data_IF_587947758950
#
_entry.id   IF_587947758950
#
_cell.length_a   1.000
_cell.length_b   1.000
_cell.length_c   1.000
_cell.angle_alpha   90.00
_cell.angle_beta   90.00
_cell.angle_gamma   90.00
#
_symmetry.space_group_name_H-M   'P 1'
#
loop_
_entity.id
_entity.type
_entity.pdbx_description
1 polymer ?
#
# COMPACT_ATOMS: atom_id res chain seq x y z
N UNK A 1 -15.01 71.14 -48.77
CA UNK A 1 -13.68 71.38 -48.79
C UNK A 1 -13.12 70.19 -47.93
N UNK A 2 -12.78 68.83 -48.68
CA UNK A 2 -11.87 67.73 -47.80
C UNK A 2 -11.63 68.12 -46.63
N UNK A 3 -12.28 67.18 -45.76
CA UNK A 3 -11.88 66.29 -44.55
C UNK A 3 -10.35 66.37 -44.32
N UNK A 4 -9.91 66.56 -43.00
CA UNK A 4 -8.64 66.13 -42.66
C UNK A 4 -9.17 65.51 -41.04
N UNK A 5 -9.33 64.18 -41.13
CA UNK A 5 -9.31 63.35 -40.09
C UNK A 5 -8.40 62.85 -39.40
N UNK A 6 -7.07 63.01 -38.91
CA UNK A 6 -6.18 62.80 -38.31
C UNK A 6 -6.15 61.67 -37.84
N UNK A 7 -5.99 60.37 -38.20
CA UNK A 7 -6.01 59.28 -37.40
C UNK A 7 -4.91 59.08 -36.28
N UNK A 8 -5.28 58.59 -34.58
CA UNK A 8 -4.53 58.27 -33.53
C UNK A 8 -5.44 57.39 -33.39
N UNK A 9 -5.38 55.75 -33.75
CA UNK A 9 -5.25 54.46 -33.08
C UNK A 9 -4.41 54.40 -32.33
N UNK A 10 -4.30 54.40 -31.39
CA UNK A 10 -2.87 53.53 -30.48
C UNK A 10 -3.06 52.25 -30.25
N UNK A 11 -2.65 51.33 -30.65
CA UNK A 11 -2.80 50.53 -30.45
C UNK A 11 -2.87 49.76 -29.15
N UNK A 12 -3.79 49.46 -29.03
CA UNK A 12 -4.04 48.24 -27.79
C UNK A 12 -4.10 47.13 -28.29
N UNK A 13 -2.80 46.60 -28.58
CA UNK A 13 -2.49 45.07 -29.09
C UNK A 13 -2.57 44.50 -27.58
N UNK A 14 -3.81 44.19 -27.46
CA UNK A 14 -3.92 43.43 -26.07
C UNK A 14 -3.01 41.93 -26.83
N UNK A 15 -1.92 41.74 -25.62
CA UNK A 15 -1.22 40.35 -25.60
C UNK A 15 -2.24 39.54 -25.11
N UNK A 16 -3.34 39.05 -25.85
CA UNK A 16 -3.58 37.41 -25.52
C UNK A 16 -3.10 36.19 -25.61
N UNK A 17 -1.58 36.62 -24.57
CA UNK A 17 -0.98 34.92 -24.83
C UNK A 17 -2.31 34.16 -24.39
N UNK A 18 -2.77 33.35 -25.30
CA UNK A 18 -3.69 32.22 -25.14
C UNK A 18 -2.67 30.97 -24.42
N UNK A 19 -2.75 31.09 -23.36
CA UNK A 19 -2.20 29.90 -22.60
C UNK A 19 -3.17 28.95 -22.87
N UNK A 20 -2.67 27.78 -23.43
CA UNK A 20 -3.23 26.92 -23.37
C UNK A 20 -4.15 26.51 -22.30
N UNK A 21 -5.38 26.51 -22.01
CA UNK A 21 -6.07 25.86 -20.94
C UNK A 21 -5.42 24.61 -20.35
N UNK A 22 -4.75 24.59 -19.38
CA UNK A 22 -4.59 23.08 -18.60
C UNK A 22 -5.57 22.55 -18.59
N UNK A 23 -5.47 21.42 -19.56
CA UNK A 23 -7.01 20.46 -19.12
C UNK A 23 -7.17 19.92 -17.89
N UNK A 24 -7.43 20.58 -16.98
CA UNK A 24 -7.30 20.15 -15.28
C UNK A 24 -8.83 18.98 -15.60
N UNK A 25 -8.04 17.72 -15.51
CA UNK A 25 -9.24 16.62 -16.00
C UNK A 25 -10.04 16.88 -14.35
N UNK A 26 -11.46 16.93 -14.89
CA UNK A 26 -12.36 16.51 -13.46
C UNK A 26 -11.89 15.48 -12.26
N UNK A 27 -12.02 16.00 -11.07
CA UNK A 27 -11.92 14.99 -10.32
C UNK A 27 -12.31 13.92 -10.46
N UNK A 28 -11.56 12.76 -10.03
CA UNK A 28 -12.12 11.13 -10.36
C UNK A 28 -12.74 10.85 -8.76
N UNK A 29 -13.65 10.13 -9.24
CA UNK A 29 -14.23 9.34 -7.50
C UNK A 29 -13.63 8.17 -8.04
N UNK A 30 -12.78 8.15 -6.44
CA UNK A 30 -12.26 6.87 -6.33
C UNK A 30 -12.54 5.54 -5.38
N UNK A 31 -13.06 4.35 -5.43
CA UNK A 31 -13.36 3.77 -4.32
C UNK A 31 -12.01 2.81 -4.15
N UNK A 32 -11.18 3.43 -2.84
CA UNK A 32 -10.30 2.71 -2.11
C UNK A 32 -10.97 1.53 -1.14
N UNK A 33 -10.11 0.60 -1.19
CA UNK A 33 -10.40 -0.19 -0.12
C UNK A 33 -9.01 -1.16 0.41
N UNK A 34 -8.34 -1.00 1.95
CA UNK A 34 -7.39 -1.74 2.29
C UNK A 34 -7.89 -3.16 3.26
N UNK A 35 -7.32 -4.18 2.40
CA UNK A 35 -7.25 -5.40 3.41
C UNK A 35 -6.51 -5.63 4.35
N UNK A 36 -5.99 -6.25 5.40
CA UNK A 36 -5.06 -6.91 5.62
C UNK A 36 -5.10 -7.15 7.38
N UNK A 37 -3.74 -7.10 7.58
CA UNK A 37 -3.30 -6.71 8.74
C UNK A 37 -3.41 -6.27 10.33
N UNK A 38 -2.38 -5.77 11.02
CA UNK A 38 -1.78 -4.81 12.02
C UNK A 38 -1.22 -3.60 11.05
N UNK A 39 -1.07 -4.19 10.14
CA UNK A 39 0.04 -2.90 9.25
C UNK A 39 -1.17 -1.81 8.46
N UNK A 40 -2.45 -2.91 8.05
CA UNK A 40 -3.68 -2.02 7.34
C UNK A 40 -4.56 -1.13 8.58
N UNK A 41 -4.59 -1.59 9.62
CA UNK A 41 -4.98 -0.52 10.94
C UNK A 41 -3.74 0.35 11.44
N UNK A 42 -2.92 0.03 10.47
CA UNK A 42 -2.30 1.53 11.19
C UNK A 42 -1.64 0.89 12.67
N UNK A 43 -1.29 0.04 13.02
CA UNK A 43 -0.90 -0.09 14.44
C UNK A 43 1.22 0.30 14.20
N UNK A 44 1.32 1.18 15.65
CA UNK A 44 2.72 1.55 16.32
C UNK A 44 2.52 3.24 15.25
N UNK A 45 1.67 3.31 14.52
CA UNK A 45 1.26 4.85 13.94
C UNK A 45 0.89 5.94 15.66
N UNK A 46 1.31 7.45 14.99
CA UNK A 46 0.07 7.89 16.07
C UNK A 46 -1.31 7.63 16.00
N UNK A 47 -1.45 7.73 17.37
CA UNK A 47 -3.01 7.70 17.80
C UNK A 47 -3.76 8.87 17.96
N UNK A 48 -4.66 9.62 17.31
CA UNK A 48 -5.57 10.35 17.83
C UNK A 48 -6.81 9.95 17.68
N UNK A 49 -8.00 10.41 18.46
CA UNK A 49 -9.36 9.98 18.84
C UNK A 49 -9.42 8.31 18.58
N UNK A 50 -8.43 7.51 18.91
CA UNK A 50 -8.68 6.20 18.15
C UNK A 50 -8.26 6.21 16.55
N UNK A 51 -7.98 6.55 15.95
CA UNK A 51 -7.80 7.15 14.39
C UNK A 51 -6.86 6.94 14.53
N UNK A 52 -5.46 6.12 13.40
CA UNK A 52 -4.19 6.20 13.59
C UNK A 52 -3.52 6.64 12.07
N UNK A 53 -4.00 7.99 12.36
CA UNK A 53 -3.65 9.13 11.46
C UNK A 53 -2.36 9.06 10.44
N UNK A 54 -1.39 7.94 11.07
CA UNK A 54 -0.02 8.83 10.55
C UNK A 54 0.25 6.74 9.72
N UNK A 55 -0.92 6.03 10.18
CA UNK A 55 -0.64 4.61 9.12
C UNK A 55 -0.52 4.93 7.51
N UNK A 56 -0.53 3.82 6.74
CA UNK A 56 0.14 3.93 5.25
C UNK A 56 -1.72 4.01 4.73
N UNK A 57 -2.46 3.59 5.33
CA UNK A 57 -4.37 4.12 4.33
C UNK A 57 -4.43 5.49 4.45
N UNK A 58 -4.53 6.49 5.57
CA UNK A 58 -5.14 7.48 6.09
C UNK A 58 -3.69 8.18 5.01
N UNK A 59 -2.25 8.09 5.09
CA UNK A 59 -1.20 8.77 4.33
C UNK A 59 -1.66 8.90 3.18
N UNK A 60 -1.73 7.69 2.38
CA UNK A 60 -1.74 7.65 1.11
C UNK A 60 -3.17 8.01 0.45
N UNK A 61 -4.49 7.97 1.47
CA UNK A 61 -5.55 8.50 1.02
C UNK A 61 -5.55 9.93 1.15
N UNK A 62 -4.64 10.39 1.63
CA UNK A 62 -4.30 12.42 1.92
C UNK A 62 -3.89 12.71 0.70
N UNK A 63 -2.58 11.81 -0.07
CA UNK A 63 -2.29 11.84 -1.24
C UNK A 63 -3.17 11.53 -2.46
N UNK A 64 -4.21 10.66 -2.48
CA UNK A 64 -4.82 10.86 -3.74
C UNK A 64 -6.36 11.88 -3.31
N UNK A 65 -6.52 11.97 -2.33
CA UNK A 65 -7.61 13.66 -2.47
C UNK A 65 -6.75 14.52 -2.47
N UNK A 66 -5.95 14.76 -2.92
CA UNK A 66 -4.89 15.62 -3.88
C UNK A 66 -5.95 16.14 -5.07
N UNK A 67 -6.27 15.15 -5.47
CA UNK A 67 -6.70 15.56 -6.84
C UNK A 67 -7.78 14.44 -7.47
N UNK A 68 -8.38 13.88 -6.59
CA UNK A 68 -9.62 12.92 -6.42
C UNK A 68 -10.31 13.17 -4.86
N UNK A 69 -11.71 12.77 -5.50
CA UNK A 69 -12.71 12.51 -4.39
C UNK A 69 -12.86 11.09 -4.03
N UNK A 70 -12.14 10.65 -2.72
CA UNK A 70 -12.15 9.03 -2.13
C UNK A 70 -12.37 8.74 -1.17
N UNK A 71 -13.08 7.34 -1.56
CA UNK A 71 -14.17 6.56 -0.62
C UNK A 71 -12.87 6.05 -0.21
N UNK A 72 -13.17 5.75 1.03
CA UNK A 72 -11.88 5.06 1.67
C UNK A 72 -13.00 3.88 2.57
N UNK A 73 -12.18 2.80 2.77
CA UNK A 73 -12.49 1.44 4.01
C UNK A 73 -11.38 0.92 4.14
N UNK A 74 -11.54 0.63 5.45
CA UNK A 74 -10.43 0.36 6.06
C UNK A 74 -10.34 -1.12 6.82
N UNK A 75 -10.24 -2.61 6.37
CA UNK A 75 -10.46 -3.89 6.69
C UNK A 75 -9.13 -4.35 7.54
N UNK A 76 -8.52 -3.56 8.21
CA UNK A 76 -7.35 -4.03 8.48
C UNK A 76 -7.29 -4.61 9.84
N UNK A 77 -7.25 -5.98 10.07
CA UNK A 77 -7.36 -7.01 11.40
C UNK A 77 -6.31 -7.14 11.90
N UNK A 78 -6.11 -6.57 13.20
CA UNK A 78 -4.72 -7.01 14.00
C UNK A 78 -4.02 -8.08 14.33
N UNK A 79 -3.45 -9.03 14.02
CA UNK A 79 -2.80 -10.43 14.09
C UNK A 79 -3.99 -11.05 13.69
N UNK A 80 -4.27 -10.96 12.41
CA UNK A 80 -5.17 -11.98 11.48
C UNK A 80 -3.98 -12.34 10.97
N UNK A 81 -3.95 -13.68 10.28
CA UNK A 81 -3.54 -14.28 9.43
C UNK A 81 -3.52 -14.77 7.96
N UNK A 82 -2.79 -14.98 7.01
CA UNK A 82 -3.07 -14.79 6.11
C UNK A 82 -4.17 -15.78 5.20
N UNK A 83 -4.36 -17.47 6.02
CA UNK A 83 -5.43 -17.96 6.70
C UNK A 83 -6.91 -17.35 6.82
N UNK A 84 -6.92 -16.42 8.13
CA UNK A 84 -7.88 -15.88 8.62
C UNK A 84 -8.75 -14.98 8.05
N UNK A 85 -7.72 -14.00 7.09
CA UNK A 85 -8.07 -13.12 6.62
C UNK A 85 -9.03 -13.84 4.85
N UNK A 86 -8.02 -14.60 4.29
CA UNK A 86 -8.82 -15.77 3.37
C UNK A 86 -10.28 -16.11 3.63
N UNK A 87 -10.17 -16.40 4.72
CA UNK A 87 -11.81 -17.06 5.43
C UNK A 87 -12.57 -16.05 6.00
N UNK A 88 -11.82 -14.72 6.44
CA UNK A 88 -12.97 -13.91 6.55
C UNK A 88 -13.28 -12.95 4.92
N UNK A 89 -12.81 -12.85 4.10
CA UNK A 89 -13.15 -12.44 2.80
C UNK A 89 -14.13 -13.18 2.05
N UNK A 90 -14.04 -14.60 2.44
CA UNK A 90 -14.90 -15.53 1.55
C UNK A 90 -16.34 -15.54 2.43
N UNK A 91 -16.72 -14.96 3.78
CA UNK A 91 -17.21 -15.39 4.28
C UNK A 91 -18.42 -13.80 4.38
N UNK A 92 -17.47 -12.68 4.37
CA UNK A 92 -18.12 -11.37 4.50
C UNK A 92 -18.70 -11.16 2.60
N UNK A 93 -19.98 -11.68 2.73
CA UNK A 93 -20.38 -11.05 1.29
C UNK A 93 -20.63 -9.84 0.91
N UNK A 94 -20.90 -8.83 2.07
CA UNK A 94 -21.01 -7.07 2.24
C UNK A 94 -19.41 -6.87 1.56
N UNK A 95 -18.49 -7.30 2.06
CA UNK A 95 -17.14 -6.79 1.72
C UNK A 95 -16.82 -7.80 0.31
N UNK A 96 -17.39 -8.76 0.06
CA UNK A 96 -17.13 -9.15 -1.65
C UNK A 96 -17.78 -8.04 -2.51
N UNK A 97 -18.97 -7.56 -1.97
CA UNK A 97 -19.61 -6.65 -3.42
C UNK A 97 -18.96 -5.45 -3.05
N UNK A 98 -18.38 -4.99 -2.12
CA UNK A 98 -17.35 -3.31 -2.11
C UNK A 98 -16.11 -3.82 -2.47
N UNK A 99 -15.33 -5.00 -3.05
CA UNK A 99 -14.53 -5.17 -2.91
C UNK A 99 -14.77 -5.37 -5.06
N UNK A 100 -15.78 -5.63 -5.22
CA UNK A 100 -16.56 -5.83 -6.92
C UNK A 100 -16.46 -4.40 -7.57
N UNK A 101 -16.47 -3.24 -7.07
CA UNK A 101 -16.48 -2.10 -7.37
C UNK A 101 -15.34 -0.97 -6.62
N UNK A 102 -14.33 -1.93 -6.02
CA UNK A 102 -12.96 -0.72 -5.84
C UNK A 102 -12.18 -0.77 -6.94
N UNK A 103 -11.90 0.46 -6.80
CA UNK A 103 -10.91 1.03 -7.88
C UNK A 103 -9.39 0.84 -7.68
N UNK A 104 -9.07 1.13 -6.30
CA UNK A 104 -7.91 0.55 -5.80
C UNK A 104 -8.09 -0.42 -4.51
N UNK A 105 -7.25 -1.54 -4.58
CA UNK A 105 -7.41 -2.46 -3.22
C UNK A 105 -5.76 -2.46 -2.38
N UNK A 106 -5.58 -2.30 -1.60
CA UNK A 106 -4.21 -2.61 -1.07
C UNK A 106 -3.93 -3.58 0.11
N UNK A 107 -3.59 -4.68 0.10
CA UNK A 107 -3.44 -6.01 0.79
C UNK A 107 -1.94 -6.04 1.60
N UNK A 108 -1.99 -6.09 2.66
CA UNK A 108 -1.06 -6.24 3.54
C UNK A 108 -1.30 -7.46 4.74
N UNK A 109 -0.52 -8.77 4.79
CA UNK A 109 -0.74 -9.87 5.19
C UNK A 109 0.46 -10.98 5.32
N UNK A 110 0.69 -11.72 6.19
CA UNK A 110 2.04 -12.74 6.01
C UNK A 110 3.17 -12.67 6.88
N UNK A 111 2.78 -11.50 7.92
CA UNK A 111 4.06 -11.11 9.15
C UNK A 111 3.37 -12.13 10.04
N UNK A 112 1.83 -12.37 10.18
CA UNK A 112 1.64 -12.99 11.57
C UNK A 112 1.55 -14.34 11.80
N UNK A 113 1.72 -14.95 10.08
CA UNK A 113 2.17 -16.40 9.80
C UNK A 113 3.88 -16.77 10.10
N UNK A 114 4.90 -15.40 9.65
CA UNK A 114 6.02 -15.58 10.40
C UNK A 114 6.20 -15.63 11.60
N UNK A 115 5.61 -14.74 12.41
CA UNK A 115 5.56 -14.12 14.18
C UNK A 115 5.09 -15.81 14.71
N UNK A 116 3.95 -16.25 14.02
CA UNK A 116 3.45 -17.71 15.05
C UNK A 116 4.40 -18.87 14.30
N UNK A 117 5.19 -19.07 13.49
CA UNK A 117 6.42 -19.80 12.95
C UNK A 117 6.94 -20.04 14.06
N UNK A 118 8.09 -18.67 14.27
CA UNK A 118 9.10 -18.63 14.87
C UNK A 118 8.82 -18.69 16.83
N UNK A 119 7.31 -18.10 16.96
CA UNK A 119 6.72 -18.17 18.53
C UNK A 119 6.61 -19.61 18.92
N UNK A 120 5.94 -20.87 17.74
CA UNK A 120 5.65 -22.46 18.05
C UNK A 120 6.98 -23.08 18.02
N UNK A 121 8.12 -22.48 17.93
CA UNK A 121 9.58 -23.18 17.49
C UNK A 121 10.92 -22.34 18.69
N UNK A 122 11.06 -22.96 19.43
CA UNK A 122 12.17 -22.32 20.34
C UNK A 122 13.46 -22.64 19.47
N UNK A 123 13.80 -23.44 18.81
CA UNK A 123 14.89 -23.70 17.61
C UNK A 123 14.15 -24.10 16.56
N UNK A 124 13.66 -22.99 15.62
CA UNK A 124 13.55 -23.11 14.60
C UNK A 124 14.49 -23.50 13.23
N UNK A 125 14.13 -24.61 12.91
CA UNK A 125 14.83 -25.98 11.66
C UNK A 125 14.32 -25.32 10.51
N UNK A 126 15.28 -24.88 9.61
CA UNK A 126 15.41 -24.66 8.21
C UNK A 126 14.10 -25.36 7.23
N UNK A 127 13.67 -26.85 7.83
CA UNK A 127 12.76 -27.09 7.23
C UNK A 127 11.42 -26.78 7.40
N UNK A 128 11.63 -26.44 8.58
CA UNK A 128 9.77 -25.91 9.29
C UNK A 128 9.44 -24.40 8.97
N UNK A 129 10.45 -23.38 8.64
CA UNK A 129 10.62 -22.37 8.17
C UNK A 129 9.93 -22.40 6.67
N UNK A 130 10.72 -23.19 5.41
CA UNK A 130 10.16 -23.78 4.42
C UNK A 130 8.75 -24.42 4.32
N UNK A 131 8.17 -25.42 5.36
CA UNK A 131 7.11 -25.53 4.87
C UNK A 131 6.09 -24.57 5.67
N UNK A 132 6.54 -23.36 6.47
CA UNK A 132 5.57 -22.50 6.53
C UNK A 132 5.30 -21.20 5.81
N UNK A 133 6.84 -21.24 5.16
CA UNK A 133 6.53 -20.28 3.44
C UNK A 133 6.06 -20.72 2.71
N UNK A 134 5.62 -21.95 2.28
CA UNK A 134 5.00 -22.38 1.41
C UNK A 134 3.53 -22.61 1.83
N UNK A 135 3.05 -22.75 3.01
CA UNK A 135 1.99 -22.80 3.26
C UNK A 135 1.72 -21.12 3.49
N UNK A 136 1.98 -20.36 3.34
CA UNK A 136 1.78 -19.02 3.03
C UNK A 136 1.98 -18.42 1.70
N UNK A 137 2.68 -19.04 1.04
CA UNK A 137 2.20 -18.97 -0.77
C UNK A 137 1.19 -19.52 -0.90
N UNK A 138 1.07 -20.69 -0.65
CA UNK A 138 -0.64 -21.48 -1.15
C UNK A 138 -1.74 -20.39 -0.91
N UNK A 139 -1.35 -20.05 0.25
CA UNK A 139 -2.77 -19.12 1.02
C UNK A 139 -2.73 -18.10 -0.07
N UNK A 140 -1.55 -17.17 -0.36
CA UNK A 140 -1.25 -16.07 -0.58
C UNK A 140 -2.12 -15.93 -1.94
N UNK A 141 -1.90 -17.16 -2.69
CA UNK A 141 -2.46 -17.48 -4.17
C UNK A 141 -3.88 -17.69 -4.23
N UNK A 142 -4.32 -17.96 -2.98
CA UNK A 142 -5.71 -18.16 -2.92
C UNK A 142 -6.63 -16.48 -2.91
N UNK A 143 -5.73 -15.88 -1.99
CA UNK A 143 -5.99 -14.66 -1.62
C UNK A 143 -6.10 -13.71 -2.89
N UNK A 144 -5.36 -13.81 -3.58
CA UNK A 144 -4.93 -12.80 -5.15
C UNK A 144 -6.22 -13.93 -6.13
N UNK A 145 -6.06 -15.23 -6.20
CA UNK A 145 -7.11 -15.62 -7.30
C UNK A 145 -8.29 -14.66 -6.64
N UNK A 146 -8.48 -15.06 -5.34
CA UNK A 146 -9.74 -15.21 -5.07
C UNK A 146 -10.42 -13.43 -5.40
N UNK A 147 -9.08 -12.42 -4.87
CA UNK A 147 -9.59 -11.07 -5.64
C UNK A 147 -9.77 -10.82 -7.07
N UNK A 148 -8.79 -11.37 -7.66
CA UNK A 148 -9.18 -11.01 -9.08
C UNK A 148 -10.06 -11.74 -9.91
N UNK A 149 -10.54 -12.94 -9.24
CA UNK A 149 -12.16 -13.74 -9.43
C UNK A 149 -13.04 -12.31 -9.22
N UNK A 150 -13.15 -11.72 -7.68
CA UNK A 150 -14.27 -10.93 -7.66
C UNK A 150 -14.08 -9.45 -8.72
N UNK A 151 -12.57 -9.09 -8.75
CA UNK A 151 -12.83 -7.34 -9.24
C UNK A 151 -11.08 -8.09 -10.42
N UNK A 152 -11.36 -8.14 -11.73
CA UNK A 152 -10.53 -7.96 -12.91
C UNK A 152 -9.91 -6.79 -13.11
N UNK A 153 -10.26 -5.89 -12.84
CA UNK A 153 -9.57 -4.47 -13.25
C UNK A 153 -9.48 -3.34 -12.22
N UNK A 154 -9.88 -3.65 -10.86
CA UNK A 154 -8.95 -3.14 -9.81
C UNK A 154 -7.01 -2.50 -9.80
N UNK A 155 -6.91 -1.45 -9.80
CA UNK A 155 -5.75 -1.54 -9.35
C UNK A 155 -4.72 -2.16 -7.81
N UNK A 156 -4.30 -3.52 -7.40
CA UNK A 156 -3.93 -4.14 -6.53
C UNK A 156 -2.71 -4.18 -6.21
N UNK A 157 -2.52 -3.53 -4.91
CA UNK A 157 -1.07 -2.71 -4.20
C UNK A 157 -1.01 -3.43 -3.33
N UNK A 158 0.11 -5.01 -3.31
CA UNK A 158 1.00 -6.27 -2.67
C UNK A 158 1.72 -5.34 -1.64
N UNK A 159 1.55 -5.05 -0.35
CA UNK A 159 2.28 -4.68 0.71
C UNK A 159 3.43 -5.79 1.19
N UNK A 160 4.39 -5.70 0.94
CA UNK A 160 5.59 -7.11 1.14
C UNK A 160 5.69 -6.42 2.39
N UNK A 161 6.62 -7.62 3.13
CA UNK A 161 7.42 -7.62 4.38
C UNK A 161 8.33 -6.87 4.15
N UNK A 162 8.71 -6.19 5.97
CA UNK A 162 10.31 -6.00 6.23
C UNK A 162 10.05 -6.31 7.21
N UNK A 163 11.65 -6.39 7.64
CA UNK A 163 12.00 -7.41 9.16
C UNK A 163 12.56 -6.12 9.97
N UNK A 164 11.54 -6.37 11.24
CA UNK A 164 11.32 -5.50 12.34
C UNK A 164 13.49 -5.54 13.44
N UNK A 165 13.74 -6.64 12.90
CA UNK A 165 14.88 -6.71 13.86
C UNK A 165 16.03 -6.55 13.24
N UNK A 166 16.60 -5.55 14.22
CA UNK A 166 18.30 -5.18 13.72
C UNK A 166 19.38 -5.80 13.97
N UNK A 167 20.67 -5.60 13.46
CA UNK A 167 21.82 -6.59 13.34
C UNK A 167 22.50 -7.08 13.86
N UNK A 168 21.77 -6.92 15.27
CA UNK A 168 22.27 -7.97 16.94
C UNK A 168 21.13 -8.65 17.17
N UNK A 169 20.11 -8.69 16.62
CA UNK A 169 18.91 -9.38 16.92
C UNK A 169 19.12 -10.92 16.70
N UNK A 170 18.44 -12.08 17.32
CA UNK A 170 18.74 -13.63 16.63
C UNK A 170 17.70 -13.88 15.57
N UNK A 171 16.65 -12.63 15.48
CA UNK A 171 15.93 -12.80 14.67
C UNK A 171 15.81 -12.23 13.17
N UNK A 172 17.23 -11.77 13.39
CA UNK A 172 17.49 -10.33 12.14
C UNK A 172 17.59 -11.44 10.84
N UNK A 173 18.59 -12.28 10.74
CA UNK A 173 18.89 -13.08 9.51
C UNK A 173 17.46 -14.25 9.26
N UNK A 174 16.61 -14.75 10.56
CA UNK A 174 15.66 -15.75 9.76
C UNK A 174 14.48 -14.98 9.13
N UNK A 175 14.54 -13.73 9.66
CA UNK A 175 13.09 -12.75 9.30
C UNK A 175 13.56 -12.08 7.80
N UNK A 176 14.67 -11.70 7.64
CA UNK A 176 15.20 -11.16 6.83
C UNK A 176 15.02 -12.30 5.49
N UNK A 177 14.94 -13.51 5.30
CA UNK A 177 15.12 -14.45 4.36
C UNK A 177 14.09 -14.75 4.58
N UNK A 178 13.16 -14.62 5.48
CA UNK A 178 11.61 -14.54 5.03
C UNK A 178 10.63 -13.66 4.61
N UNK A 179 11.16 -12.22 4.65
CA UNK A 179 10.79 -11.43 4.11
C UNK A 179 11.14 -11.31 2.57
N UNK A 180 12.43 -11.72 1.96
CA UNK A 180 12.76 -12.10 0.86
C UNK A 180 12.14 -13.11 -0.02
N UNK A 181 12.21 -13.99 0.52
CA UNK A 181 11.36 -15.19 0.05
C UNK A 181 9.54 -15.11 -0.61
N UNK A 182 9.06 -14.43 0.54
CA UNK A 182 7.76 -13.75 0.15
C UNK A 182 7.46 -13.16 -0.24
N UNK A 183 8.64 -11.68 -0.11
CA UNK A 183 8.39 -10.41 -1.87
C UNK A 183 8.74 -11.12 -2.79
N UNK A 184 9.36 -12.23 -3.34
CA UNK A 184 9.92 -12.41 -4.46
C UNK A 184 8.69 -13.14 -4.86
N UNK A 185 7.96 -13.69 -3.70
CA UNK A 185 6.23 -14.67 -4.33
C UNK A 185 5.48 -14.04 -4.99
N UNK A 186 5.46 -11.97 -3.95
CA UNK A 186 4.35 -11.09 -4.03
C UNK A 186 4.67 -11.08 -5.86
N UNK A 187 6.09 -11.05 -6.17
CA UNK A 187 6.83 -10.27 -7.19
C UNK A 187 6.23 -11.08 -8.93
N UNK A 188 6.09 -12.28 -8.76
CA UNK A 188 5.53 -13.14 -9.33
C UNK A 188 4.12 -12.68 -9.86
N UNK A 189 3.03 -12.26 -8.73
CA UNK A 189 2.03 -11.53 -9.14
C UNK A 189 1.72 -9.84 -9.54
N UNK A 190 2.59 -9.20 -9.15
CA UNK A 190 2.77 -7.86 -9.46
C UNK A 190 3.23 -7.67 -10.96
N UNK A 191 3.03 -8.53 -11.76
CA UNK A 191 3.53 -8.00 -13.29
C UNK A 191 2.27 -8.70 -14.02
N UNK A 192 1.30 -8.12 -13.81
CA UNK A 192 0.27 -8.71 -14.53
C UNK A 192 -1.08 -8.15 -13.76
N UNK A 193 -2.45 -7.72 -14.53
CA UNK A 193 -3.54 -7.67 -14.16
C UNK A 193 -3.72 -6.37 -13.50
N UNK A 194 -2.80 -5.30 -13.16
CA UNK A 194 -2.87 -3.79 -12.66
C UNK A 194 -2.55 -4.22 -11.05
N UNK A 195 -1.79 -5.29 -10.58
CA UNK A 195 -1.27 -5.69 -10.26
C UNK A 195 -0.01 -4.95 -9.36
N UNK A 196 0.91 -4.63 -8.14
CA UNK A 196 2.20 -4.35 -8.40
C UNK A 196 2.49 -4.57 -7.12
N UNK A 197 3.48 -4.59 -6.28
CA UNK A 197 4.42 -5.32 -5.43
C UNK A 197 5.20 -3.96 -4.75
N UNK A 198 4.71 -3.15 -3.21
CA UNK A 198 5.53 -2.35 -2.57
C UNK A 198 6.14 -3.19 -1.75
N UNK A 199 7.44 -2.89 -1.84
CA UNK A 199 8.64 -3.77 -1.17
C UNK A 199 9.27 -2.74 -0.06
N UNK A 200 8.84 -3.13 0.76
CA UNK A 200 9.60 -1.95 2.05
C UNK A 200 10.70 -2.64 2.44
N UNK A 201 11.40 -3.93 2.44
CA UNK A 201 12.78 -4.86 2.78
C UNK A 201 13.41 -3.78 2.74
N UNK A 202 13.80 -3.30 1.67
CA UNK A 202 15.00 -2.70 1.13
C UNK A 202 15.26 -1.39 2.12
N UNK A 203 14.19 -0.58 2.18
CA UNK A 203 14.06 0.78 2.61
C UNK A 203 14.26 0.82 4.00
N UNK A 204 13.92 -0.98 4.90
CA UNK A 204 14.01 -0.41 6.35
C UNK A 204 15.09 -1.39 6.58
N UNK A 205 16.39 -1.77 5.61
CA UNK A 205 17.33 -2.47 6.03
C UNK A 205 18.31 -1.59 6.77
N UNK A 206 18.72 -1.88 7.87
CA UNK A 206 19.62 -0.91 9.00
C UNK A 206 19.16 0.23 9.53
N UNK A 207 17.59 0.51 9.08
CA UNK A 207 17.18 1.57 9.79
C UNK A 207 15.39 1.00 10.70
N UNK A 208 15.52 -0.38 10.94
CA UNK A 208 14.70 -1.45 11.52
C UNK A 208 14.34 -0.41 13.01
N UNK A 209 15.56 0.28 14.06
CA UNK A 209 15.46 0.56 14.97
C UNK A 209 14.66 2.44 14.93
N UNK A 210 15.00 2.93 13.91
CA UNK A 210 13.95 4.18 13.17
C UNK A 210 12.59 3.94 12.71
N UNK A 211 12.45 2.95 11.86
CA UNK A 211 11.27 2.78 11.07
C UNK A 211 10.18 1.72 11.66
N UNK A 212 11.05 0.95 12.95
CA UNK A 212 9.84 0.07 13.80
C UNK A 212 10.28 0.48 15.14
N UNK A 213 9.13 0.66 16.25
CA UNK A 213 9.32 0.29 17.66
C UNK A 213 10.09 -0.90 18.35
N UNK A 214 10.97 -1.36 17.60
CA UNK A 214 11.75 -2.61 17.55
C UNK A 214 12.04 -2.88 19.47
N UNK A 215 13.06 -1.44 19.78
CA UNK A 215 13.34 -1.27 20.76
C UNK A 215 12.55 -1.24 21.82
N UNK A 216 11.18 -1.19 22.10
CA UNK A 216 10.10 -1.44 22.85
C UNK A 216 9.12 -2.74 22.79
N UNK A 217 10.07 -3.76 22.00
CA UNK A 217 9.58 -5.21 21.61
C UNK A 217 8.35 -5.20 20.41
N UNK A 218 8.02 -4.38 19.81
CA UNK A 218 6.85 -3.63 18.90
C UNK A 218 7.54 -3.82 17.75
N UNK A 219 7.11 -4.78 16.84
CA UNK A 219 7.84 -5.38 15.19
C UNK A 219 6.91 -3.77 14.76
N UNK A 220 5.74 -3.69 15.28
CA UNK A 220 5.32 -2.34 14.01
C UNK A 220 6.22 -1.12 13.57
N UNK A 221 5.74 -0.19 12.62
CA UNK A 221 6.11 0.58 11.88
C UNK A 221 6.09 1.87 13.05
N UNK A 222 7.28 2.77 12.81
CA UNK A 222 6.84 4.14 13.14
C UNK A 222 6.05 5.25 12.20
N UNK A 223 5.40 6.11 13.09
CA UNK A 223 5.58 7.47 11.77
C UNK A 223 6.07 7.23 10.53
N UNK A 224 7.55 7.40 10.98
CA UNK A 224 8.40 7.49 9.99
C UNK A 224 8.98 6.59 8.75
N UNK A 225 8.47 5.24 9.29
CA UNK A 225 8.43 3.67 8.79
C UNK A 225 7.38 3.66 7.82
N UNK A 226 6.24 3.92 8.81
CA UNK A 226 4.84 4.10 7.58
C UNK A 226 4.99 5.38 6.29
N UNK A 227 5.54 6.56 6.48
CA UNK A 227 5.62 7.30 5.44
C UNK A 227 6.85 6.57 3.97
N UNK A 228 7.75 5.77 4.88
CA UNK A 228 8.78 5.12 3.68
C UNK A 228 7.84 3.92 3.07
N UNK A 229 7.09 3.61 3.51
CA UNK A 229 5.95 1.98 2.71
C UNK A 229 5.02 2.94 1.95
N UNK A 230 4.56 4.38 2.52
CA UNK A 230 3.62 5.23 1.35
C UNK A 230 4.35 5.76 0.37
N UNK A 231 5.81 6.31 0.42
CA UNK A 231 6.49 6.73 -0.69
C UNK A 231 6.72 5.87 -1.67
N UNK A 232 6.60 4.37 -1.54
CA UNK A 232 6.93 3.59 -2.41
C UNK A 232 5.22 3.27 -3.40
N UNK A 233 4.28 3.01 -2.25
CA UNK A 233 3.18 3.14 -2.83
C UNK A 233 2.34 4.31 -3.48
N UNK A 234 3.01 5.62 -3.53
CA UNK A 234 2.89 6.85 -4.05
C UNK A 234 3.46 6.76 -5.48
N UNK A 235 4.41 6.43 -5.18
CA UNK A 235 6.02 6.33 -6.74
C UNK A 235 5.25 5.08 -7.98
N UNK A 236 4.57 3.90 -7.31
CA UNK A 236 4.28 3.10 -8.49
C UNK A 236 2.67 3.56 -8.64
N UNK A 237 2.24 3.94 -8.07
CA UNK A 237 0.86 4.60 -8.30
C UNK A 237 1.17 5.45 -9.26
N UNK A 238 1.72 6.51 -9.36
CA UNK A 238 2.05 8.01 -10.40
C UNK A 238 3.24 6.89 -11.69
N UNK A 239 3.69 6.05 -11.50
CA UNK A 239 4.50 5.35 -12.44
C UNK A 239 3.28 4.90 -13.55
N UNK A 240 1.91 3.94 -12.55
CA UNK A 240 0.64 3.58 -13.64
C UNK A 240 0.16 4.15 -14.12
N UNK A 241 -0.24 5.67 -13.04
CA UNK A 241 -1.47 6.72 -13.53
C UNK A 241 -1.05 7.67 -14.50
N UNK A 242 0.21 7.80 -14.81
CA UNK A 242 0.90 9.15 -15.34
C UNK A 242 1.27 8.87 -16.77
N UNK A 243 0.97 7.61 -17.54
CA UNK A 243 0.50 7.29 -19.02
C UNK A 243 -0.45 6.96 -19.38
#
# INVERSE_FOLDING_TARGET
>A
MIKKGLFVFILLFACFIIYPAANAESPRNISYIAIGDSLTAGYGSTEHNYLRINGFVPQFVSYLREANEVTVENYGIPGISSIGLLTYLQTDIGLQNRLKGADIITLSIGGNDFLQTIRALPNVEERELKQRALLLEQTYNALYAFLRDLNKEAQIYLIGLYNPYPENHPLREPGVRYAEAFNEQLEKHSKKDNTFLINPLQPFFNKETTYTHIKEDDIHPTDEGYTIIVKELIKQYEEFNQE
#
